data_IF_562363349653
#
_entry.id   IF_562363349653
#
_cell.length_a   1.000
_cell.length_b   1.000
_cell.length_c   1.000
_cell.angle_alpha   90.00
_cell.angle_beta   90.00
_cell.angle_gamma   90.00
#
_symmetry.space_group_name_H-M   'P 1'
#
loop_
_entity.id
_entity.type
_entity.pdbx_description
1 polymer ?
#
# COMPACT_ATOMS: atom_id res chain seq x y z
N UNK A 1 13.49 -11.33 -11.01
CA UNK A 1 12.57 -11.43 -10.52
C UNK A 1 12.00 -10.44 -9.50
N UNK A 2 10.25 -10.43 -9.36
CA UNK A 2 10.06 -9.04 -8.56
C UNK A 2 10.12 -9.06 -7.07
N UNK A 3 10.90 -8.61 -6.28
CA UNK A 3 11.02 -8.86 -4.45
C UNK A 3 9.77 -8.98 -4.02
N UNK A 4 8.55 -8.49 -4.15
CA UNK A 4 7.49 -8.26 -3.85
C UNK A 4 6.80 -9.68 -3.75
N UNK A 5 7.01 -10.57 -5.02
CA UNK A 5 6.01 -11.98 -5.57
C UNK A 5 5.95 -12.90 -4.43
N UNK A 6 6.67 -12.72 -3.21
CA UNK A 6 6.13 -13.45 -2.07
C UNK A 6 5.24 -13.10 -1.37
N UNK A 7 5.13 -12.13 -1.37
CA UNK A 7 3.73 -11.63 -0.36
C UNK A 7 2.25 -12.10 -1.35
N UNK A 8 1.75 -12.96 -0.09
CA UNK A 8 0.13 -13.56 -0.57
C UNK A 8 -0.53 -12.23 -0.88
N UNK A 9 -1.38 -12.29 -2.12
CA UNK A 9 -2.62 -11.74 -2.70
C UNK A 9 -3.47 -11.45 -1.39
N UNK A 10 -4.22 -10.48 -1.32
CA UNK A 10 -5.02 -10.60 0.00
C UNK A 10 -6.46 -9.50 -1.12
N UNK A 11 -7.70 -10.68 -0.78
CA UNK A 11 -8.65 -10.32 -1.33
C UNK A 11 -9.56 -9.49 -0.69
N UNK A 12 -10.38 -8.08 -1.86
CA UNK A 12 -10.72 -7.23 -1.83
C UNK A 12 -11.88 -7.96 -0.45
N UNK A 13 -12.86 -8.46 -0.86
CA UNK A 13 -13.57 -9.38 0.21
C UNK A 13 -13.31 -9.42 1.68
N UNK A 14 -11.68 -9.78 2.02
CA UNK A 14 -11.27 -9.69 2.92
C UNK A 14 -10.48 -8.90 3.81
N UNK A 15 -10.82 -7.80 3.33
CA UNK A 15 -10.09 -6.49 3.66
C UNK A 15 -12.08 -5.62 4.35
N UNK A 16 -12.32 -5.58 3.29
CA UNK A 16 -13.63 -4.84 2.98
C UNK A 16 -14.48 -5.52 4.90
N UNK A 17 -14.43 -6.59 5.32
CA UNK A 17 -14.86 -6.91 6.59
C UNK A 17 -14.30 -5.96 7.92
N UNK A 18 -13.36 -5.00 7.68
CA UNK A 18 -12.87 -4.34 8.68
C UNK A 18 -12.73 -2.91 8.52
N UNK A 19 -13.77 -2.52 7.30
CA UNK A 19 -14.06 -1.29 6.98
C UNK A 19 -15.06 -0.57 7.65
N UNK A 20 -15.37 0.47 8.15
CA UNK A 20 -16.00 1.07 9.04
C UNK A 20 -17.18 1.71 8.28
N UNK A 21 -17.42 2.13 6.73
CA UNK A 21 -18.22 2.88 6.17
C UNK A 21 -17.69 4.14 5.38
N UNK A 22 -18.58 4.72 5.36
CA UNK A 22 -18.14 5.94 4.34
C UNK A 22 -16.57 6.94 5.01
N UNK A 23 -15.46 6.96 3.90
CA UNK A 23 -13.90 7.38 4.32
C UNK A 23 -14.41 9.21 5.16
N UNK A 24 -15.41 9.34 5.59
CA UNK A 24 -15.42 10.90 6.26
C UNK A 24 -13.96 11.96 6.18
N UNK A 25 -13.38 11.45 6.95
CA UNK A 25 -11.90 11.27 7.26
C UNK A 25 -10.84 11.05 7.04
N UNK A 26 -10.80 10.22 6.10
CA UNK A 26 -9.81 9.20 5.56
C UNK A 26 -8.90 9.80 4.55
N UNK A 27 -7.60 9.01 4.72
CA UNK A 27 -6.47 9.05 3.19
C UNK A 27 -6.68 8.39 2.67
N UNK A 28 -7.14 8.46 1.47
CA UNK A 28 -6.63 7.37 0.22
C UNK A 28 -5.64 6.94 0.01
N UNK A 29 -5.01 5.67 -0.37
CA UNK A 29 -4.13 4.54 -0.70
C UNK A 29 -4.55 4.20 -1.74
N UNK A 30 -3.89 3.90 -3.00
CA UNK A 30 -4.47 2.92 -4.32
C UNK A 30 -3.15 2.15 -4.56
N UNK A 31 -3.61 0.94 -4.48
CA UNK A 31 -2.04 -0.07 -4.48
C UNK A 31 -2.81 -1.42 -4.40
N UNK A 32 -1.60 -2.52 -4.40
CA UNK A 32 -2.35 -3.89 -4.42
C UNK A 32 -2.11 -4.25 -3.24
N UNK A 33 -3.19 -5.26 -2.82
CA UNK A 33 -3.18 -5.86 -1.25
C UNK A 33 -2.68 -7.09 -1.06
N UNK A 34 -1.96 -7.05 -0.05
CA UNK A 34 -1.10 -8.52 0.28
C UNK A 34 -1.38 -8.69 1.51
N UNK A 35 -1.11 -10.11 1.67
CA UNK A 35 -1.35 -10.34 3.62
C UNK A 35 0.10 -10.20 4.22
N UNK A 36 -0.29 -9.60 5.14
CA UNK A 36 0.83 -9.21 6.07
C UNK A 36 1.33 -10.94 6.21
N UNK A 37 2.66 -10.90 5.87
CA UNK A 37 3.56 -12.41 6.51
C UNK A 37 3.28 -12.57 7.52
N UNK A 38 3.44 -11.92 8.63
CA UNK A 38 3.12 -12.02 9.98
C UNK A 38 2.37 -11.58 10.80
N UNK A 39 1.95 -10.72 10.66
CA UNK A 39 0.67 -10.36 11.48
C UNK A 39 -0.27 -10.08 10.62
N UNK A 40 -1.69 -10.98 11.67
CA UNK A 40 -2.70 -10.88 11.06
C UNK A 40 -3.62 -9.85 10.95
N UNK A 41 -3.45 -8.98 12.29
CA UNK A 41 -4.21 -7.33 12.03
C UNK A 41 -3.75 -6.20 11.19
N UNK A 42 -2.89 -6.69 10.52
CA UNK A 42 -2.10 -6.02 9.73
C UNK A 42 -2.47 -6.27 8.21
N UNK A 43 -2.29 -5.46 7.05
CA UNK A 43 -1.92 -5.60 5.62
C UNK A 43 -0.75 -4.49 5.12
N UNK A 44 -0.84 -5.77 3.92
CA UNK A 44 0.39 -4.39 3.00
C UNK A 44 -0.30 -4.14 1.68
N UNK A 45 0.36 -2.98 1.35
CA UNK A 45 -0.44 -2.51 0.50
C UNK A 45 1.00 -2.04 -0.28
N UNK A 46 0.92 -2.53 -2.10
CA UNK A 46 1.90 -2.35 -2.55
C UNK A 46 1.57 -1.01 -3.47
N UNK A 47 2.12 0.02 -3.35
CA UNK A 47 2.14 1.48 -3.65
C UNK A 47 2.68 1.68 -4.72
N UNK A 48 2.32 2.37 -5.70
CA UNK A 48 3.43 2.13 -7.12
C UNK A 48 2.80 3.63 -7.76
N UNK A 49 2.69 4.75 -7.40
CA UNK A 49 2.41 5.74 -8.18
C UNK A 49 2.90 6.26 -9.49
N UNK A 50 4.12 5.67 -9.56
CA UNK A 50 4.86 6.12 -10.99
C UNK A 50 5.05 5.09 -11.75
N UNK A 51 5.36 3.85 -10.91
CA UNK A 51 5.35 2.57 -11.93
C UNK A 51 6.51 1.67 -11.69
N UNK A 52 7.48 2.74 -11.76
CA UNK A 52 9.01 2.14 -11.30
C UNK A 52 9.66 1.48 -10.32
N UNK A 53 9.34 1.52 -9.63
CA UNK A 53 9.64 0.68 -8.18
C UNK A 53 8.25 1.16 -7.19
N UNK A 54 8.46 -0.74 -6.45
CA UNK A 54 7.30 -0.60 -5.56
C UNK A 54 7.49 -0.16 -4.53
N UNK A 55 6.39 0.41 -3.41
CA UNK A 55 6.83 1.22 -2.36
C UNK A 55 5.40 0.06 -1.34
N UNK A 56 6.44 -0.58 -0.53
CA UNK A 56 5.36 -1.16 0.03
C UNK A 56 5.24 -0.38 1.74
N UNK A 57 3.97 -0.67 1.64
CA UNK A 57 3.12 0.10 2.85
C UNK A 57 2.28 -1.00 3.99
N UNK A 58 2.58 -0.64 5.07
CA UNK A 58 1.74 -1.27 5.96
C UNK A 58 0.93 -0.76 6.72
N UNK A 59 -0.36 -0.94 7.23
CA UNK A 59 -1.01 -0.66 7.90
C UNK A 59 -1.71 -1.73 8.95
N UNK A 60 -2.55 -0.95 9.81
CA UNK A 60 -3.52 -1.90 10.90
C UNK A 60 -4.73 -2.23 10.03
N UNK A 61 -5.30 -3.01 10.03
CA UNK A 61 -6.58 -3.51 9.48
C UNK A 61 -8.19 -2.45 10.53
N UNK A 62 -7.60 -2.42 11.21
CA UNK A 62 -8.40 -1.20 12.30
C UNK A 62 -8.66 0.19 12.12
N UNK A 63 -7.51 0.59 11.46
CA UNK A 63 -7.24 1.74 10.67
C UNK A 63 -7.98 2.22 9.10
N UNK A 64 -8.52 0.62 8.54
CA UNK A 64 -9.23 0.81 7.50
C UNK A 64 -10.63 1.78 7.85
N UNK A 65 -10.87 2.51 7.31
CA UNK A 65 -12.32 3.10 6.87
C UNK A 65 -13.35 2.89 6.52
N UNK A 66 -12.51 2.73 4.82
CA UNK A 66 -13.26 1.92 3.72
C UNK A 66 -12.51 1.50 2.86
N UNK A 67 -12.90 0.27 1.60
CA UNK A 67 -12.51 -0.36 0.81
C UNK A 67 -13.38 0.04 -0.31
N UNK A 68 -12.39 0.59 -1.72
CA UNK A 68 -13.40 0.61 -3.10
C UNK A 68 -12.13 -0.43 -4.02
N UNK A 69 -12.86 -1.20 -4.59
CA UNK A 69 -11.85 -1.89 -5.72
C UNK A 69 -12.18 -0.76 -7.05
N UNK A 70 -11.10 -0.78 -7.21
CA UNK A 70 -10.64 0.17 -8.49
C UNK A 70 -10.22 -0.52 -9.90
N UNK A 71 -10.76 0.10 -11.02
CA UNK A 71 -9.71 -0.38 -12.41
C UNK A 71 -8.67 -0.99 -11.75
N UNK A 72 -8.69 -2.59 -12.69
CA UNK A 72 -7.34 -3.13 -12.54
C UNK A 72 -6.10 -2.70 -13.56
N UNK A 73 -4.92 -2.51 -12.64
CA UNK A 73 -4.06 -2.25 -13.63
C UNK A 73 -3.70 -4.04 -14.66
N UNK A 74 -2.91 -3.84 -15.90
CA UNK A 74 -3.11 -4.81 -16.59
C UNK A 74 -1.27 -4.61 -16.69
N UNK A 75 -0.66 -5.94 -16.23
CA UNK A 75 0.95 -5.91 -16.55
C UNK A 75 1.24 -6.37 -17.96
N UNK A 76 2.81 -6.06 -17.96
CA UNK A 76 3.06 -6.17 -19.81
C UNK A 76 3.24 -7.56 -20.30
N UNK A 77 2.42 -8.58 -19.51
CA UNK A 77 2.18 -10.27 -19.51
C UNK A 77 0.79 -10.32 -20.00
N UNK A 78 0.18 -9.27 -19.67
CA UNK A 78 -1.80 -9.22 -20.02
C UNK A 78 -1.70 -9.08 -18.97
N UNK A 79 -1.81 -9.85 -17.61
CA UNK A 79 -2.25 -10.11 -16.40
C UNK A 79 -2.68 -8.98 -15.68
N UNK A 80 -4.39 -9.26 -15.35
CA UNK A 80 -5.22 -8.03 -14.57
C UNK A 80 -5.01 -8.34 -13.22
N UNK A 81 -4.37 -7.06 -12.37
CA UNK A 81 -3.90 -6.87 -11.83
C UNK A 81 -4.63 -6.50 -10.60
N UNK A 82 -5.76 -6.93 -9.36
CA UNK A 82 -6.89 -6.14 -8.46
C UNK A 82 -6.25 -4.91 -7.67
N UNK A 83 -6.52 -3.68 -8.68
CA UNK A 83 -6.03 -2.93 -7.27
C UNK A 83 -7.70 -2.41 -6.36
N UNK A 84 -7.29 -1.83 -5.13
CA UNK A 84 -7.74 -1.25 -4.19
C UNK A 84 -7.80 0.50 -4.18
N UNK A 85 -8.93 0.79 -3.47
CA UNK A 85 -8.15 1.92 -2.55
C UNK A 85 -8.73 1.92 -1.33
N UNK A 86 -7.99 2.10 -0.66
CA UNK A 86 -8.17 1.93 0.83
C UNK A 86 -8.19 3.69 1.85
N UNK A 87 -8.60 3.55 2.14
CA UNK A 87 -9.10 4.77 2.75
C UNK A 87 -9.04 4.44 4.21
N UNK A 88 -7.67 5.75 4.66
CA UNK A 88 -7.18 4.90 5.74
C UNK A 88 -7.53 6.19 7.47
N UNK A 89 -7.91 5.74 8.22
CA UNK A 89 -8.07 7.11 9.14
C UNK A 89 -6.98 7.46 9.45
N UNK A 90 -7.07 9.33 9.48
CA UNK A 90 -6.24 10.54 9.55
C UNK A 90 -5.94 10.35 10.99
N UNK A 91 -4.24 10.37 11.13
CA UNK A 91 -3.65 10.34 12.60
C UNK A 91 -3.22 8.90 12.80
N UNK A 92 -3.42 7.90 11.86
CA UNK A 92 -3.29 6.46 11.89
C UNK A 92 -1.68 6.22 11.59
N UNK A 93 -0.71 5.47 12.16
CA UNK A 93 0.43 5.60 11.86
C UNK A 93 0.67 4.53 10.95
N UNK A 94 1.11 4.55 9.64
CA UNK A 94 1.42 3.50 8.79
C UNK A 94 2.96 3.32 8.55
N UNK A 95 3.46 2.21 8.33
CA UNK A 95 4.76 1.98 7.70
C UNK A 95 5.36 1.93 6.81
N UNK A 96 6.71 2.46 6.01
CA UNK A 96 7.26 2.73 4.58
C UNK A 96 7.68 1.20 4.99
N UNK A 97 7.86 0.42 3.91
CA UNK A 97 8.38 -0.93 4.22
C UNK A 97 9.25 -0.94 2.57
N UNK A 98 10.44 -1.55 2.16
CA UNK A 98 11.15 -1.32 1.42
C UNK A 98 11.64 -2.60 0.94
N UNK A 99 11.58 -3.47 0.22
CA UNK A 99 12.40 -4.72 -0.46
C UNK A 99 13.77 -4.27 -1.39
N UNK A 100 15.09 -4.91 -0.81
CA UNK A 100 15.81 -4.58 -1.08
C UNK A 100 16.84 -5.71 -1.29
N UNK A 101 18.40 -5.86 -1.77
CA UNK A 101 19.03 -6.77 -2.22
C UNK A 101 19.99 -6.25 -1.08
N UNK A 102 20.73 -7.12 -0.22
CA UNK A 102 21.29 -7.44 0.76
C UNK A 102 23.12 -7.11 0.03
N UNK A 103 23.28 -5.88 -0.09
CA UNK A 103 24.66 -5.95 -0.88
C UNK A 103 25.03 -4.71 0.16
N UNK A 104 24.72 -3.02 -0.28
CA UNK A 104 25.39 -2.31 0.30
C UNK A 104 24.08 -1.33 1.33
N UNK A 105 24.57 -1.56 2.63
CA UNK A 105 23.85 -1.50 3.71
C UNK A 105 23.53 0.33 3.80
N UNK A 106 24.23 1.38 3.23
CA UNK A 106 24.21 2.71 3.08
C UNK A 106 22.96 3.07 1.91
N UNK A 107 23.13 2.56 1.20
CA UNK A 107 22.14 2.93 0.05
C UNK A 107 20.71 3.38 0.69
N UNK A 108 20.20 1.97 1.86
CA UNK A 108 18.61 1.62 2.05
C UNK A 108 18.31 3.32 2.73
N UNK A 109 18.85 3.50 3.12
CA UNK A 109 18.42 5.08 3.89
C UNK A 109 18.19 5.77 2.93
N UNK A 110 18.79 6.31 2.03
CA UNK A 110 18.70 7.25 0.66
C UNK A 110 17.40 6.85 -0.14
N UNK A 111 17.27 5.14 -0.25
CA UNK A 111 15.66 4.81 -0.56
C UNK A 111 14.73 5.01 -0.01
N UNK A 112 14.80 4.58 1.53
CA UNK A 112 13.86 5.49 1.71
C UNK A 112 12.81 6.67 1.97
N UNK A 113 14.37 7.52 2.19
CA UNK A 113 14.40 8.98 1.88
C UNK A 113 12.66 9.39 0.86
N UNK A 114 13.79 9.02 -0.18
CA UNK A 114 12.88 9.55 -1.48
C UNK A 114 11.52 8.59 -1.32
N UNK A 115 11.32 7.52 -0.85
CA UNK A 115 10.33 7.04 -1.54
C UNK A 115 9.34 7.82 -0.32
N UNK A 116 9.53 7.98 1.15
CA UNK A 116 8.36 9.28 1.53
C UNK A 116 8.42 10.18 0.80
N UNK A 117 9.12 11.19 0.82
CA UNK A 117 8.86 11.89 -0.28
C UNK A 117 7.92 11.94 -1.20
N UNK A 118 8.21 10.68 -2.38
CA UNK A 118 7.56 10.62 -3.30
C UNK A 118 6.02 10.42 -2.96
N UNK A 119 5.70 10.00 -1.60
CA UNK A 119 3.77 9.43 -1.71
C UNK A 119 3.72 10.89 -0.93
N UNK A 120 4.38 11.72 -0.08
CA UNK A 120 3.92 13.25 0.52
C UNK A 120 3.37 13.89 -0.91
N UNK A 121 4.05 13.73 -2.11
CA UNK A 121 4.32 14.56 -3.23
C UNK A 121 2.64 14.32 -3.37
N UNK A 122 2.75 12.64 -3.40
CA UNK A 122 0.73 12.39 -3.99
C UNK A 122 0.00 12.09 -3.16
N UNK A 123 0.17 12.77 -2.28
CA UNK A 123 -0.51 12.33 -1.46
C UNK A 123 -2.14 13.86 -1.46
N UNK A 124 -3.54 13.82 -1.57
CA UNK A 124 -4.29 14.63 -1.76
C UNK A 124 -3.82 15.54 -0.22
N UNK A 125 -4.14 16.98 -0.36
CA UNK A 125 -3.53 18.12 1.09
C UNK A 125 -4.93 17.56 1.91
N UNK A 126 -4.25 17.81 2.70
CA UNK A 126 -4.93 17.74 4.71
C UNK A 126 -5.79 18.77 4.50
N UNK A 127 -6.88 19.44 4.89
CA UNK A 127 -7.37 20.36 5.76
C UNK A 127 -7.80 21.33 4.34
N UNK A 128 -8.00 21.26 3.37
CA UNK A 128 -8.28 21.76 1.87
C UNK A 128 -9.85 21.73 1.83
#
# INVERSE_FOLDING_TARGET
>A
MNKINYLEMLPVNSIAKYAKGHPNDGIPFIGYPRVHPSEKNKLILVYDPLGNEPVVLEFKLDDILFVEEVPSAVTEAGEGVPLVKLWVQRGAVGMILEPFEVNEPAQVVGKARAIKERILQNQPQAGA
#
